data_IF_052646922464
#
_entry.id   IF_052646922464
#
_cell.length_a   1.000
_cell.length_b   1.000
_cell.length_c   1.000
_cell.angle_alpha   90.00
_cell.angle_beta   90.00
_cell.angle_gamma   90.00
#
_symmetry.space_group_name_H-M   'P 1'
#
loop_
_entity.id
_entity.type
_entity.pdbx_description
1 polymer ?
#
# COMPACT_ATOMS: atom_id res chain seq x y z
N UNK A 1 -1.99 -9.64 15.86
CA UNK A 1 -2.14 -8.43 15.08
C UNK A 1 -3.72 -7.96 15.46
N UNK A 2 -4.89 -8.32 14.71
CA UNK A 2 -6.24 -8.83 14.62
C UNK A 2 -6.69 -7.82 16.49
N UNK A 3 -5.99 -8.10 17.65
CA UNK A 3 -6.39 -7.52 18.67
C UNK A 3 -6.42 -5.87 19.24
N UNK A 4 -4.85 -6.11 18.59
CA UNK A 4 -4.25 -4.51 18.45
C UNK A 4 -5.03 -3.63 17.66
N UNK A 5 -5.92 -3.99 16.52
CA UNK A 5 -6.27 -3.53 15.71
C UNK A 5 -7.39 -3.48 16.09
N UNK A 6 -8.60 -3.97 16.73
CA UNK A 6 -9.54 -3.64 17.26
C UNK A 6 -9.65 -2.52 18.46
N UNK A 7 -8.37 -2.63 19.44
CA UNK A 7 -8.25 -1.95 20.09
C UNK A 7 -8.28 -0.22 19.94
N UNK A 8 -7.27 -0.43 18.82
CA UNK A 8 -6.61 0.98 18.47
C UNK A 8 -7.34 2.02 17.14
N UNK A 9 -8.12 0.93 16.52
CA UNK A 9 -8.86 1.73 15.46
C UNK A 9 -10.60 1.84 15.34
N UNK A 10 -10.80 2.50 14.05
CA UNK A 10 -10.53 2.17 12.92
C UNK A 10 -8.94 3.54 12.67
N UNK A 11 -8.37 3.10 11.71
CA UNK A 11 -7.25 4.03 11.08
C UNK A 11 -7.62 4.42 9.38
N UNK A 12 -7.56 5.60 9.98
CA UNK A 12 -7.79 6.34 8.05
C UNK A 12 -6.70 6.38 7.30
N UNK A 13 -5.30 6.05 7.95
CA UNK A 13 -4.20 6.07 7.31
C UNK A 13 -3.46 5.70 8.23
N UNK A 14 -1.98 4.99 7.34
CA UNK A 14 -0.84 4.18 8.05
C UNK A 14 -0.10 4.95 7.47
N UNK A 15 1.12 4.94 8.33
CA UNK A 15 2.35 5.78 7.13
C UNK A 15 3.60 4.78 8.18
N UNK A 16 4.34 4.15 7.05
CA UNK A 16 5.40 3.58 7.61
C UNK A 16 6.62 4.27 6.82
N UNK A 17 8.26 4.30 7.86
CA UNK A 17 9.22 4.84 6.94
C UNK A 17 9.93 3.66 7.89
N UNK A 18 10.85 3.38 6.73
CA UNK A 18 12.00 2.50 6.44
C UNK A 18 11.59 0.94 7.35
N UNK A 19 10.67 0.82 7.33
CA UNK A 19 10.21 -0.65 7.91
C UNK A 19 10.46 -2.49 6.72
N UNK A 20 11.34 -2.15 5.77
CA UNK A 20 11.82 -2.97 5.06
C UNK A 20 13.68 -2.75 5.23
N UNK A 21 14.56 -3.64 6.20
CA UNK A 21 15.77 -3.28 5.98
C UNK A 21 16.55 -5.14 5.39
N UNK A 22 16.97 -4.84 4.09
CA UNK A 22 17.58 -6.23 3.66
C UNK A 22 17.12 -7.35 3.60
N UNK A 23 18.17 -8.67 3.64
CA UNK A 23 17.42 -10.00 3.71
C UNK A 23 16.70 -10.63 4.70
N UNK A 24 17.36 -9.74 5.92
CA UNK A 24 16.34 -10.02 7.25
C UNK A 24 14.67 -10.02 7.65
N UNK A 25 13.98 -8.81 6.45
CA UNK A 25 13.09 -8.43 6.82
C UNK A 25 12.34 -8.19 5.43
N UNK A 26 11.78 -9.75 5.75
CA UNK A 26 10.75 -10.20 4.17
C UNK A 26 9.51 -9.06 3.92
N UNK A 27 8.81 -8.60 2.66
CA UNK A 27 7.45 -8.18 2.98
C UNK A 27 6.63 -8.59 2.85
N UNK A 28 6.54 -9.94 2.93
CA UNK A 28 5.79 -10.92 3.29
C UNK A 28 4.31 -10.48 4.57
N UNK A 29 5.24 -11.03 5.73
CA UNK A 29 4.59 -10.72 6.97
C UNK A 29 3.94 -8.96 7.22
N UNK A 30 5.02 -8.13 6.49
CA UNK A 30 4.42 -6.67 6.63
C UNK A 30 2.73 -6.75 5.62
N UNK A 31 3.10 -7.30 4.63
CA UNK A 31 1.79 -7.18 3.87
C UNK A 31 0.71 -7.90 4.32
N UNK A 32 0.62 -9.24 5.02
CA UNK A 32 -0.09 -10.02 5.87
C UNK A 32 -0.82 -9.10 6.87
N UNK A 33 -0.15 -8.31 7.38
CA UNK A 33 -0.76 -7.49 8.94
C UNK A 33 -1.45 -6.17 8.19
N UNK A 34 -0.95 -5.41 7.23
CA UNK A 34 -1.88 -4.64 6.30
C UNK A 34 -3.29 -5.12 5.94
N UNK A 35 -3.21 -6.30 5.23
CA UNK A 35 -4.29 -6.76 4.63
C UNK A 35 -5.15 -7.52 6.11
N UNK A 36 -4.47 -7.70 6.89
CA UNK A 36 -5.54 -8.10 8.22
C UNK A 36 -5.99 -6.99 8.67
N UNK A 37 -5.30 -5.48 8.66
CA UNK A 37 -5.41 -4.35 9.41
C UNK A 37 -7.31 -4.04 8.34
N UNK A 38 -6.93 -3.99 6.75
CA UNK A 38 -7.51 -3.33 5.80
C UNK A 38 -9.17 -4.04 6.05
N UNK A 39 -8.49 -5.68 6.62
CA UNK A 39 -10.04 -6.44 6.69
C UNK A 39 -10.74 -6.06 7.44
N UNK A 40 -10.57 -5.13 8.81
CA UNK A 40 -11.43 -5.11 9.98
C UNK A 40 -12.41 -3.95 9.65
N UNK A 41 -13.60 -3.88 10.51
CA UNK A 41 -14.89 -2.59 10.00
C UNK A 41 -14.40 -1.46 10.50
N UNK A 42 -14.31 -0.45 9.71
CA UNK A 42 -13.60 0.90 9.71
C UNK A 42 -12.68 1.17 9.19
N UNK A 43 -11.59 0.16 8.60
CA UNK A 43 -10.16 0.77 8.11
C UNK A 43 -10.12 -0.07 6.99
N UNK A 44 -11.31 -0.07 5.90
CA UNK A 44 -11.39 -0.49 4.85
C UNK A 44 -11.09 0.32 3.71
N UNK A 45 -11.41 1.67 4.50
CA UNK A 45 -10.58 2.79 3.82
C UNK A 45 -9.75 3.25 4.47
N UNK A 46 -8.72 3.26 4.69
CA UNK A 46 -7.38 3.25 5.47
C UNK A 46 -6.22 3.23 4.12
N UNK A 47 -5.98 4.32 4.36
CA UNK A 47 -4.62 4.42 2.98
C UNK A 47 -3.15 3.91 4.05
N UNK A 48 -2.58 3.44 2.57
CA UNK A 48 -1.22 3.14 3.91
C UNK A 48 0.03 3.20 2.66
N UNK A 49 0.57 4.89 2.93
CA UNK A 49 1.93 5.01 2.78
C UNK A 49 3.23 4.34 3.40
N UNK A 50 4.08 3.64 2.19
CA UNK A 50 5.22 3.63 3.06
C UNK A 50 6.62 4.29 2.02
N UNK A 51 7.64 4.86 3.10
CA UNK A 51 8.55 5.51 2.58
C UNK A 51 9.67 4.19 3.02
N UNK A 52 10.52 3.93 1.53
CA UNK A 52 11.30 2.62 1.48
C UNK A 52 12.75 3.42 1.11
N UNK A 53 13.91 3.07 1.70
CA UNK A 53 15.14 3.90 1.29
C UNK A 53 15.53 3.55 -0.37
N UNK A 54 15.81 4.00 -1.22
CA UNK A 54 16.22 3.86 -2.48
C UNK A 54 17.48 2.16 -2.82
N UNK A 55 18.04 2.55 -1.84
CA UNK A 55 19.31 0.57 -1.35
C UNK A 55 18.19 0.06 -1.22
N UNK A 56 17.56 0.05 -0.89
CA UNK A 56 16.52 -0.93 -0.62
C UNK A 56 15.08 -1.60 -2.12
N UNK A 57 15.60 -0.76 -3.36
CA UNK A 57 14.55 -1.40 -4.04
C UNK A 57 13.95 -1.97 -4.23
N UNK A 58 14.94 -3.32 -4.44
CA UNK A 58 14.34 -4.51 -4.69
C UNK A 58 13.36 -4.86 -3.25
N UNK A 59 13.11 -4.87 -2.48
CA UNK A 59 12.72 -4.95 -0.99
C UNK A 59 11.31 -4.23 -1.59
N UNK A 60 11.23 -3.07 -2.02
CA UNK A 60 10.13 -2.07 -2.65
C UNK A 60 9.50 -2.57 -3.45
N UNK A 61 9.79 -3.41 -4.75
CA UNK A 61 9.47 -4.05 -5.15
C UNK A 61 8.97 -5.43 -4.94
N UNK A 62 9.65 -6.33 -4.41
CA UNK A 62 8.65 -7.58 -3.47
C UNK A 62 7.93 -7.25 -2.92
N UNK A 63 7.35 -6.20 -2.14
CA UNK A 63 6.34 -5.40 -1.59
C UNK A 63 5.60 -5.09 -2.58
N UNK A 64 5.39 -4.59 -3.81
CA UNK A 64 4.61 -4.20 -4.50
C UNK A 64 3.86 -5.63 -4.88
N UNK A 65 5.37 -6.29 -5.16
CA UNK A 65 4.31 -7.82 -6.29
C UNK A 65 3.88 -8.68 -5.13
N UNK A 66 3.73 -8.80 -3.93
CA UNK A 66 3.56 -9.32 -3.06
C UNK A 66 1.94 -8.76 -2.97
N UNK A 67 1.80 -7.50 -2.40
CA UNK A 67 0.63 -6.81 -2.30
C UNK A 67 -0.19 -6.83 -3.51
N UNK A 68 0.22 -6.89 -4.76
CA UNK A 68 -0.80 -6.90 -5.97
C UNK A 68 -1.40 -8.65 -6.00
N UNK A 69 -0.63 -9.61 -5.85
CA UNK A 69 -0.49 -10.91 -5.61
C UNK A 69 -1.89 -11.16 -4.56
N UNK A 70 -1.81 -10.39 -3.84
CA UNK A 70 -3.36 -10.58 -3.04
C UNK A 70 -4.22 -10.05 -3.25
N UNK A 71 -4.60 -9.10 -4.48
CA UNK A 71 -5.57 -8.52 -4.95
C UNK A 71 -6.76 -8.10 -3.99
N UNK A 72 -6.04 -7.30 -2.79
CA UNK A 72 -6.85 -6.51 -2.56
C UNK A 72 -6.40 -5.00 -2.29
N UNK A 73 -5.14 -4.70 -2.97
CA UNK A 73 -4.62 -3.40 -3.19
C UNK A 73 -4.03 -2.90 -4.28
N UNK A 74 -5.14 -1.83 -4.60
CA UNK A 74 -4.31 -0.92 -5.51
C UNK A 74 -3.04 -0.48 -5.12
N UNK A 75 -1.89 -0.60 -6.18
CA UNK A 75 -0.38 -0.22 -5.72
C UNK A 75 -0.23 0.95 -6.49
N UNK A 76 -0.08 1.84 -5.90
CA UNK A 76 1.24 3.16 -6.85
C UNK A 76 2.55 3.22 -6.04
N UNK A 77 3.13 3.48 -6.93
CA UNK A 77 4.48 3.98 -6.67
C UNK A 77 4.48 6.09 -6.50
N UNK A 78 5.06 6.49 -6.27
CA UNK A 78 4.84 8.12 -6.47
C UNK A 78 5.95 8.57 -7.51
N UNK A 79 5.68 9.10 -8.22
CA UNK A 79 5.98 9.74 -9.17
C UNK A 79 7.05 11.47 -8.96
N UNK A 80 8.03 11.77 -9.41
CA UNK A 80 8.57 12.97 -9.05
C UNK A 80 7.82 14.00 -8.74
N UNK A 81 6.62 14.10 -9.73
CA UNK A 81 5.82 14.84 -9.58
C UNK A 81 4.62 14.66 -8.59
N UNK A 82 4.52 14.11 -7.62
CA UNK A 82 3.98 14.04 -6.27
C UNK A 82 4.77 14.17 -5.10
N UNK A 83 5.75 14.64 -5.75
CA UNK A 83 6.44 15.60 -4.42
C UNK A 83 6.06 17.08 -4.77
N UNK A 84 6.32 17.84 -3.47
CA UNK A 84 6.20 19.07 -2.66
C UNK A 84 7.34 19.79 -3.93
N UNK A 85 7.09 20.42 -4.48
CA UNK A 85 8.73 21.66 -5.01
C UNK A 85 9.26 21.85 -4.41
N UNK A 86 10.51 21.57 -4.32
CA UNK A 86 11.86 21.58 -3.82
C UNK A 86 11.93 20.40 -3.02
N UNK A 87 11.52 19.51 -2.47
CA UNK A 87 11.58 18.12 -2.12
C UNK A 87 12.47 17.42 -3.19
N UNK A 88 13.99 17.38 -2.79
CA UNK A 88 14.86 16.68 -3.66
C UNK A 88 14.58 15.43 -3.14
N UNK A 89 13.53 14.81 -3.46
CA UNK A 89 13.59 12.96 -3.29
C UNK A 89 14.50 12.66 -4.23
N UNK A 90 15.73 13.08 -4.73
CA UNK A 90 16.81 12.82 -5.67
C UNK A 90 17.91 13.05 -4.65
N UNK A 91 18.91 11.81 -4.26
CA UNK A 91 19.92 11.82 -3.21
C UNK A 91 21.03 11.44 -4.75
N UNK A 92 22.28 11.89 -4.25
CA UNK A 92 23.41 12.56 -4.86
C UNK A 92 24.60 11.85 -3.99
N UNK A 93 25.28 10.86 -3.99
CA UNK A 93 26.41 10.50 -3.38
C UNK A 93 27.60 10.67 -4.72
N UNK A 94 28.29 10.74 -4.25
CA UNK A 94 29.97 11.00 -5.39
C UNK A 94 30.15 10.05 -5.42
N UNK A 95 29.59 9.69 -7.09
CA UNK A 95 29.97 8.84 -8.18
C UNK A 95 28.62 7.70 -8.28
N UNK A 96 27.37 7.94 -7.77
CA UNK A 96 26.50 7.44 -7.98
C UNK A 96 25.47 8.29 -9.17
N UNK A 97 24.92 7.51 -9.74
CA UNK A 97 23.89 8.06 -10.58
C UNK A 97 22.34 8.86 -9.99
N UNK A 98 22.32 10.39 -10.09
CA UNK A 98 20.98 10.82 -9.80
C UNK A 98 19.63 9.82 -9.85
N UNK A 99 19.51 9.51 -8.51
CA UNK A 99 18.50 8.56 -8.20
C UNK A 99 17.48 9.20 -6.59
N UNK A 100 16.32 8.60 -6.23
CA UNK A 100 15.31 8.99 -5.66
C UNK A 100 16.12 8.60 -4.22
N UNK A 101 16.19 9.08 -3.25
CA UNK A 101 16.25 8.81 -2.11
C UNK A 101 15.33 7.71 -1.19
N UNK A 102 14.55 8.15 -1.80
CA UNK A 102 13.17 6.63 -1.46
C UNK A 102 12.18 6.45 -2.53
N UNK A 103 11.47 5.24 -1.97
CA UNK A 103 10.65 4.58 -2.68
C UNK A 103 9.47 5.21 -2.09
N UNK A 104 8.49 5.60 -2.57
CA UNK A 104 7.07 5.62 -1.80
C UNK A 104 6.28 5.28 -2.62
N UNK A 105 5.84 3.85 -1.81
CA UNK A 105 4.67 3.04 -2.10
C UNK A 105 3.56 3.42 -1.13
N UNK A 106 2.29 3.66 -1.50
CA UNK A 106 1.31 3.92 -1.58
C UNK A 106 -0.08 2.48 -1.97
N UNK A 107 -0.15 2.31 -0.83
CA UNK A 107 -1.83 1.16 -1.19
C UNK A 107 -3.13 1.73 -0.53
N UNK A 108 -3.89 1.46 -1.40
CA UNK A 108 -5.31 1.46 -1.31
C UNK A 108 -6.04 0.28 -1.44
N UNK A 109 -6.99 0.25 -0.51
CA UNK A 109 -8.31 -1.25 -0.59
C UNK A 109 -8.74 -0.89 -2.01
N UNK A 110 -9.06 -2.20 -3.14
CA UNK A 110 -9.62 -2.02 -3.73
C UNK A 110 -11.01 -2.11 -3.22
N UNK A 111 -12.03 -1.23 -3.63
CA UNK A 111 -13.24 -1.08 -4.20
C UNK A 111 -13.42 -1.98 -4.59
N UNK A 112 -14.72 -3.38 -4.12
CA UNK A 112 -14.98 -4.39 -4.74
C UNK A 112 -16.44 -3.39 -5.40
N UNK A 113 -16.02 -3.85 -6.62
CA UNK A 113 -17.25 -2.90 -7.91
C UNK A 113 -18.22 -3.74 -7.50
N UNK A 114 -19.42 -3.45 -6.98
CA UNK A 114 -20.78 -3.83 -6.18
C UNK A 114 -21.68 -2.90 -7.18
N UNK A 115 -21.36 -3.29 -8.68
CA UNK A 115 -22.43 -2.15 -9.43
C UNK A 115 -22.56 -3.65 -10.63
N UNK A 116 -23.21 -4.76 -10.58
CA UNK A 116 -23.80 -5.05 -12.35
C UNK A 116 -24.81 -6.35 -11.45
N UNK A 117 -25.87 -6.33 -10.73
CA UNK A 117 -26.60 -7.38 -11.01
C UNK A 117 -27.83 -7.12 -10.05
N UNK A 118 -28.19 -6.20 -9.66
CA UNK A 118 -29.56 -5.77 -9.29
C UNK A 118 -30.86 -5.00 -10.32
N UNK A 119 -31.33 -5.66 -11.28
CA UNK A 119 -32.45 -5.02 -11.80
C UNK A 119 -33.10 -5.45 -13.35
N UNK A 120 -33.14 -7.37 -13.01
CA UNK A 120 -34.14 -7.65 -13.65
C UNK A 120 -35.60 -8.33 -13.33
N UNK A 121 -36.01 -7.40 -12.72
CA UNK A 121 -37.92 -7.38 -11.85
C UNK A 121 -38.14 -8.67 -12.63
N UNK A 122 -39.11 -9.77 -11.83
CA UNK A 122 -39.74 -10.71 -12.09
C UNK A 122 -41.48 -10.46 -13.01
N UNK A 123 -40.76 -10.99 -14.13
CA UNK A 123 -42.06 -10.79 -15.13
C UNK A 123 -42.58 -12.31 -14.66
N UNK A 124 -43.62 -11.84 -12.94
CA UNK A 124 -44.86 -12.95 -13.44
C UNK A 124 -45.87 -12.11 -13.80
N UNK A 125 -46.15 -13.37 -14.93
CA UNK A 125 -47.33 -13.19 -15.42
C UNK A 125 -48.11 -14.27 -15.37
N UNK A 126 -49.38 -14.03 -14.73
CA UNK A 126 -50.09 -15.92 -14.98
C UNK A 126 -50.79 -16.49 -16.43
#
# INVERSE_FOLDING_TARGET
SRRLVRESGPFSLIVGSDLLYGEASTAGPLIETLAAMASEPGARDAEVILAIKNRCANEAVALCAEARRRDIWDVRLAEADDFPEGYEAHFTLTGCEEGRAYNIVHLVVKKSCEQLSNNSDGAGIQ
#
